data_IF_623796435066
#
_entry.id   IF_623796435066
#
_cell.length_a   1.000
_cell.length_b   1.000
_cell.length_c   1.000
_cell.angle_alpha   90.00
_cell.angle_beta   90.00
_cell.angle_gamma   90.00
#
_symmetry.space_group_name_H-M   'P 1'
#
loop_
_entity.id
_entity.type
_entity.pdbx_description
1 polymer ?
#
# COMPACT_ATOMS: atom_id res chain seq x y z
N UNK A 1 -14.31 25.85 10.23
CA UNK A 1 -14.17 23.99 10.05
C UNK A 1 -13.25 23.35 9.46
N UNK A 2 -11.90 22.91 9.55
CA UNK A 2 -11.27 22.19 8.81
C UNK A 2 -11.14 21.45 8.20
N UNK A 3 -11.35 21.02 6.79
CA UNK A 3 -11.67 19.52 6.39
C UNK A 3 -10.17 18.92 5.51
N UNK A 4 -10.47 18.15 5.79
CA UNK A 4 -9.02 17.42 5.16
C UNK A 4 -9.11 16.52 4.04
N UNK A 5 -8.73 16.19 2.90
CA UNK A 5 -9.09 14.62 1.62
C UNK A 5 -8.08 14.27 1.77
N UNK A 6 -8.61 12.78 1.82
CA UNK A 6 -7.42 11.79 2.25
C UNK A 6 -8.07 10.93 0.64
N UNK A 7 -6.58 10.76 -0.29
CA UNK A 7 -6.74 9.92 -1.64
C UNK A 7 -6.18 8.92 -1.42
N UNK A 8 -6.72 7.51 -1.12
CA UNK A 8 -6.69 6.31 -1.55
C UNK A 8 -5.77 5.71 -2.66
N UNK A 9 -4.50 5.54 -3.07
CA UNK A 9 -4.05 5.11 -4.41
C UNK A 9 -3.72 3.51 -4.01
N UNK A 10 -4.02 2.70 -5.14
CA UNK A 10 -3.48 1.19 -5.30
C UNK A 10 -2.29 1.26 -5.86
N UNK A 11 -1.32 0.65 -5.63
CA UNK A 11 0.03 0.61 -6.56
C UNK A 11 -0.05 0.00 -8.38
N UNK A 12 0.37 0.25 -8.75
CA UNK A 12 0.55 -0.18 -10.34
C UNK A 12 0.85 -1.99 -10.30
N UNK A 13 0.50 -2.40 -11.68
CA UNK A 13 1.22 -4.11 -11.42
C UNK A 13 2.25 -4.24 -11.51
N UNK A 14 2.68 -5.37 -11.13
CA UNK A 14 4.14 -5.66 -10.69
C UNK A 14 3.99 -6.93 -11.75
N UNK A 15 5.12 -7.94 -11.75
CA UNK A 15 5.12 -9.36 -12.14
C UNK A 15 4.31 -10.89 -11.45
N UNK A 16 4.69 -10.06 -10.42
CA UNK A 16 3.90 -10.79 -9.27
C UNK A 16 2.42 -11.00 -9.63
N UNK A 17 1.66 -9.69 -9.79
CA UNK A 17 0.75 -9.68 -10.23
C UNK A 17 0.05 -10.34 -11.14
N UNK A 18 0.78 -10.37 -12.68
CA UNK A 18 0.56 -10.84 -13.54
C UNK A 18 0.71 -12.60 -13.46
N UNK A 19 1.42 -12.67 -12.74
CA UNK A 19 2.03 -14.40 -12.49
C UNK A 19 0.98 -14.82 -11.74
N UNK A 20 0.45 -14.30 -11.41
CA UNK A 20 -0.67 -14.37 -9.93
C UNK A 20 -0.25 -15.06 -8.92
N UNK A 21 0.70 -14.50 -8.44
CA UNK A 21 1.72 -14.66 -7.31
C UNK A 21 0.70 -13.98 -6.03
N UNK A 22 0.88 -15.09 -5.12
CA UNK A 22 0.22 -14.16 -3.15
C UNK A 22 1.33 -13.41 -3.03
N UNK A 23 1.38 -12.36 -3.07
CA UNK A 23 2.86 -11.08 -2.49
C UNK A 23 2.13 -9.82 -1.99
N UNK A 24 2.93 -10.23 -0.67
CA UNK A 24 2.59 -9.33 0.73
C UNK A 24 4.16 -8.21 0.79
N UNK A 25 4.60 -8.14 2.21
CA UNK A 25 5.56 -7.72 2.37
C UNK A 25 6.93 -7.95 2.43
N UNK A 26 7.06 -9.15 2.40
CA UNK A 26 7.90 -9.77 2.06
C UNK A 26 8.69 -10.63 0.86
N UNK A 27 7.64 -9.60 -0.22
CA UNK A 27 8.38 -10.11 -1.62
C UNK A 27 8.25 -8.58 -2.51
N UNK A 28 9.24 -7.80 -2.30
CA UNK A 28 9.38 -6.67 -3.10
C UNK A 28 9.82 -6.42 -4.32
N UNK A 29 8.72 -6.19 -4.97
CA UNK A 29 8.30 -6.39 -6.48
C UNK A 29 8.46 -5.18 -6.86
N UNK A 30 9.31 -4.48 -7.92
CA UNK A 30 8.52 -3.21 -8.66
C UNK A 30 7.79 -3.46 -9.31
N UNK A 31 7.35 -2.18 -10.42
CA UNK A 31 6.26 -2.19 -10.64
C UNK A 31 6.93 -2.95 -12.43
N UNK A 32 5.75 -3.64 -13.31
CA UNK A 32 6.19 -4.05 -14.23
C UNK A 32 6.57 -3.62 -15.29
N UNK A 33 6.56 -3.85 -16.46
CA UNK A 33 6.68 -2.95 -17.54
C UNK A 33 5.10 -2.10 -17.93
N UNK A 34 4.48 -3.50 -18.52
CA UNK A 34 2.96 -2.49 -18.28
C UNK A 34 2.33 -1.69 -17.08
N UNK A 35 2.65 -2.04 -16.35
CA UNK A 35 2.04 -1.26 -14.66
C UNK A 35 2.45 0.07 -15.06
N UNK A 36 4.17 0.64 -15.31
CA UNK A 36 4.59 1.32 -15.53
C UNK A 36 3.62 2.13 -16.61
N UNK A 37 3.43 1.80 -18.04
CA UNK A 37 2.72 2.02 -19.59
C UNK A 37 1.23 2.24 -18.80
N UNK A 38 0.47 1.54 -17.84
CA UNK A 38 -0.77 1.80 -17.48
C UNK A 38 -0.85 3.32 -16.63
N UNK A 39 0.48 3.41 -15.81
CA UNK A 39 -0.31 4.38 -14.79
C UNK A 39 0.33 6.09 -15.69
N UNK A 40 1.13 5.85 -16.34
CA UNK A 40 1.70 6.58 -17.45
C UNK A 40 0.12 7.13 -18.42
N UNK A 41 -0.59 6.13 -18.81
CA UNK A 41 -1.64 6.05 -19.71
C UNK A 41 -2.54 7.07 -18.85
N UNK A 42 -3.17 6.32 -18.00
CA UNK A 42 -4.41 6.74 -16.51
C UNK A 42 -3.77 8.08 -16.05
N UNK A 43 -2.35 8.60 -15.94
CA UNK A 43 -2.26 9.94 -15.61
C UNK A 43 -2.44 10.82 -16.68
N UNK A 44 -2.36 10.58 -17.79
CA UNK A 44 -2.73 11.31 -19.19
C UNK A 44 -3.77 11.33 -19.45
N UNK A 45 -5.05 10.46 -19.32
CA UNK A 45 -6.69 11.15 -19.19
C UNK A 45 -7.23 10.84 -18.23
N UNK A 46 -6.97 11.05 -16.84
CA UNK A 46 -7.62 11.34 -15.49
C UNK A 46 -6.74 12.30 -15.29
N UNK A 47 -7.71 13.52 -14.60
CA UNK A 47 -7.38 14.41 -13.64
C UNK A 47 -6.58 13.69 -12.10
N UNK A 48 -5.63 13.43 -11.77
CA UNK A 48 -5.46 13.30 -10.61
C UNK A 48 -5.13 14.37 -9.13
N UNK A 49 -5.82 14.12 -8.28
CA UNK A 49 -5.40 14.82 -7.42
C UNK A 49 -3.95 15.66 -7.28
N UNK A 50 -3.53 17.32 -6.71
CA UNK A 50 -2.54 18.00 -6.75
C UNK A 50 -2.69 17.88 -4.82
N UNK A 51 -2.05 16.65 -4.40
CA UNK A 51 -1.63 16.65 -3.04
C UNK A 51 -0.30 17.60 -2.72
N UNK A 52 -0.48 18.17 -1.50
CA UNK A 52 0.82 19.07 -0.95
C UNK A 52 1.78 17.61 0.06
N UNK A 53 0.97 17.31 0.25
CA UNK A 53 2.11 15.53 0.72
C UNK A 53 1.21 14.44 0.15
N UNK A 54 2.59 13.62 -0.55
CA UNK A 54 1.99 12.09 -0.92
C UNK A 54 2.63 11.01 -0.08
N UNK A 55 2.34 10.48 0.89
CA UNK A 55 2.58 9.18 1.96
C UNK A 55 2.55 7.81 0.96
N UNK A 56 3.55 7.07 0.75
CA UNK A 56 3.62 5.95 0.41
C UNK A 56 4.25 4.60 1.52
N UNK A 57 3.95 3.91 0.63
CA UNK A 57 4.44 2.34 1.32
C UNK A 57 6.03 2.16 1.03
N UNK A 58 6.97 1.94 1.71
CA UNK A 58 8.38 1.52 1.26
C UNK A 58 8.27 0.57 -0.03
N UNK A 59 7.33 -0.34 0.14
CA UNK A 59 7.49 -1.18 -1.13
C UNK A 59 7.67 -0.74 -2.45
N UNK A 60 8.28 -1.05 -3.39
CA UNK A 60 9.31 -0.72 -4.44
C UNK A 60 7.87 -0.03 -5.35
N UNK A 61 6.98 -0.99 -5.32
CA UNK A 61 5.96 -1.05 -6.50
C UNK A 61 4.65 0.03 -6.10
N UNK A 62 4.88 0.40 -4.57
CA UNK A 62 4.32 1.94 -4.39
C UNK A 62 4.85 3.08 -4.00
N UNK A 63 6.51 2.81 -4.01
CA UNK A 63 6.99 4.07 -4.40
C UNK A 63 7.16 4.60 -5.67
N UNK A 64 7.49 3.76 -6.65
CA UNK A 64 7.21 3.70 -7.69
C UNK A 64 5.94 4.06 -8.66
N UNK A 65 4.99 3.47 -8.07
CA UNK A 65 3.21 4.74 -8.04
C UNK A 65 3.51 5.92 -8.26
N UNK A 66 4.00 6.15 -7.11
CA UNK A 66 4.20 7.60 -6.15
C UNK A 66 4.79 8.72 -7.61
N UNK A 67 5.89 7.83 -7.78
CA UNK A 67 7.00 8.93 -8.66
C UNK A 67 6.45 9.17 -10.22
N UNK A 68 4.99 8.25 -10.54
CA UNK A 68 4.78 8.57 -11.69
C UNK A 68 3.28 8.60 -11.47
N UNK A 69 2.75 9.29 -10.68
CA UNK A 69 1.33 9.52 -10.53
C UNK A 69 1.44 11.20 -10.36
N UNK A 70 2.61 11.50 -8.83
CA UNK A 70 2.98 12.43 -8.73
C UNK A 70 4.44 13.22 -8.40
N UNK A 71 4.89 13.39 -10.12
CA UNK A 71 6.17 13.75 -10.28
C UNK A 71 6.30 15.19 -9.13
N UNK A 72 5.32 16.26 -9.18
CA UNK A 72 5.74 17.16 -8.84
C UNK A 72 5.04 17.53 -7.32
N UNK A 73 4.60 16.31 -6.67
CA UNK A 73 3.92 17.34 -5.33
C UNK A 73 5.59 17.18 -4.66
N UNK A 74 4.91 18.76 -3.44
CA UNK A 74 5.85 19.21 -3.03
C UNK A 74 6.16 18.41 -2.22
N UNK A 75 6.24 17.65 -1.66
CA UNK A 75 6.83 16.53 -0.34
C UNK A 75 5.94 14.85 -0.38
N UNK A 76 7.04 14.21 -0.47
CA UNK A 76 6.89 12.51 -0.65
C UNK A 76 7.56 11.68 0.66
N UNK A 77 6.85 11.09 1.39
CA UNK A 77 7.07 10.29 2.49
C UNK A 77 7.02 9.30 2.90
N UNK A 78 8.30 8.07 2.82
CA UNK A 78 8.10 7.06 2.84
C UNK A 78 7.73 6.11 4.07
N UNK A 79 6.74 5.89 4.36
CA UNK A 79 5.93 5.42 6.02
C UNK A 79 5.86 3.50 5.72
N UNK A 80 7.11 3.23 6.70
CA UNK A 80 7.60 2.21 6.98
C UNK A 80 6.29 1.43 7.16
N UNK A 81 5.46 1.63 8.31
CA UNK A 81 4.32 0.91 8.35
C UNK A 81 3.02 0.92 8.03
N UNK A 82 2.90 1.97 6.65
CA UNK A 82 2.40 1.41 4.87
C UNK A 82 2.52 0.44 4.56
N UNK A 83 3.32 -0.79 4.87
CA UNK A 83 3.50 -1.67 4.33
C UNK A 83 2.78 -2.75 4.55
N UNK A 84 2.56 -3.45 3.11
CA UNK A 84 1.60 -4.60 2.73
C UNK A 84 2.03 -5.37 4.45
N UNK A 85 0.76 -6.49 4.86
CA UNK A 85 0.50 -7.47 5.65
C UNK A 85 1.75 -8.55 5.08
N UNK A 86 2.93 -9.26 6.13
CA UNK A 86 3.75 -10.10 5.67
C UNK A 86 2.67 -11.37 5.75
N UNK A 87 2.55 -12.69 4.98
CA UNK A 87 2.04 -13.89 4.50
C UNK A 87 3.10 -14.97 4.78
N UNK A 88 4.01 -15.03 5.28
CA UNK A 88 5.24 -16.11 5.76
C UNK A 88 5.36 -16.72 4.38
N UNK A 89 4.89 -18.10 4.99
CA UNK A 89 5.16 -19.24 4.17
C UNK A 89 4.67 -19.34 2.50
N UNK A 90 3.15 -18.55 2.56
CA UNK A 90 2.40 -18.36 1.44
C UNK A 90 3.40 -17.30 0.52
N UNK A 91 4.03 -16.42 0.70
CA UNK A 91 4.77 -15.69 0.02
C UNK A 91 5.30 -16.01 -1.40
N UNK A 92 4.63 -15.02 -2.48
CA UNK A 92 5.71 -15.58 -3.58
C UNK A 92 4.96 -16.76 -4.01
N UNK A 93 4.28 -17.78 -3.46
CA UNK A 93 3.46 -18.74 -4.48
C UNK A 93 2.05 -18.14 -5.25
N UNK A 94 1.49 -19.10 -6.02
CA UNK A 94 0.85 -19.06 -7.16
C UNK A 94 -0.69 -19.04 -6.15
N UNK A 95 -1.40 -18.29 -6.53
CA UNK A 95 -2.86 -18.26 -5.88
C UNK A 95 -3.49 -19.58 -6.20
N UNK A 96 -3.60 -19.84 -7.40
CA UNK A 96 -4.49 -21.09 -7.66
C UNK A 96 -3.69 -22.42 -7.08
N UNK A 97 -2.37 -22.53 -6.64
CA UNK A 97 -1.97 -23.33 -5.77
C UNK A 97 -2.51 -23.48 -3.82
N UNK A 98 -2.37 -22.52 -3.70
CA UNK A 98 -3.20 -21.89 -2.42
C UNK A 98 -4.70 -22.13 -2.30
N UNK A 99 -5.38 -21.94 -2.87
CA UNK A 99 -6.53 -22.36 -2.83
C UNK A 99 -6.83 -23.67 -2.54
N UNK A 100 -5.90 -24.30 -2.91
CA UNK A 100 -6.41 -25.75 -2.84
C UNK A 100 -5.96 -25.98 -1.37
N UNK A 101 -4.60 -25.35 -0.03
CA UNK A 101 -4.12 -25.93 0.40
C UNK A 101 -5.63 -25.56 1.87
N UNK A 102 -5.64 -26.69 2.71
CA UNK A 102 -6.92 -25.88 3.66
C UNK A 102 -6.47 -25.22 4.58
N UNK A 103 -5.01 -25.27 4.97
CA UNK A 103 -4.59 -23.37 6.27
C UNK A 103 -4.35 -22.85 5.29
N UNK A 104 -4.52 -22.77 3.54
CA UNK A 104 -4.83 -21.22 3.32
C UNK A 104 -6.05 -20.74 3.64
N UNK A 105 -7.15 -21.25 3.21
CA UNK A 105 -8.36 -21.72 3.33
C UNK A 105 -8.63 -20.78 4.96
N UNK A 106 -8.30 -21.59 6.30
CA UNK A 106 -8.23 -21.05 7.26
C UNK A 106 -7.52 -19.39 7.27
N UNK A 107 -6.21 -19.25 6.80
CA UNK A 107 -6.03 -17.57 7.14
C UNK A 107 -6.58 -16.72 6.22
N UNK A 108 -7.65 -17.30 5.42
CA UNK A 108 -8.29 -16.14 4.54
C UNK A 108 -9.89 -16.27 5.18
N UNK A 109 -10.31 -17.21 6.63
CA UNK A 109 -10.94 -16.80 7.26
C UNK A 109 -10.72 -16.38 8.40
N UNK A 110 -11.39 -14.72 8.18
CA UNK A 110 -10.84 -13.82 9.68
C UNK A 110 -11.56 -14.71 10.75
N UNK A 111 -12.42 -15.35 11.12
CA UNK A 111 -12.84 -15.34 12.07
C UNK A 111 -12.03 -17.03 12.81
N UNK A 112 -10.75 -17.81 12.60
CA UNK A 112 -10.37 -18.56 12.44
C UNK A 112 -8.99 -18.33 14.04
N UNK A 113 -8.56 -17.42 13.39
CA UNK A 113 -7.62 -17.13 14.29
C UNK A 113 -6.30 -17.54 13.77
N UNK A 114 -5.92 -17.95 12.80
CA UNK A 114 -5.08 -18.92 12.47
C UNK A 114 -3.78 -17.86 11.61
N UNK A 115 -2.94 -17.92 11.70
CA UNK A 115 -1.39 -17.45 11.41
C UNK A 115 -0.48 -18.19 10.59
N UNK A 116 -0.27 -17.91 9.47
CA UNK A 116 1.21 -19.11 9.16
C UNK A 116 2.23 -18.60 9.53
N UNK A 117 3.31 -19.40 9.62
CA UNK A 117 4.93 -19.31 9.77
C UNK A 117 5.32 -18.40 9.30
N UNK A 118 6.11 -17.52 10.14
CA UNK A 118 6.63 -16.09 9.46
C UNK A 118 5.45 -14.71 9.26
N UNK A 119 4.14 -15.40 9.25
CA UNK A 119 2.96 -14.20 8.91
C UNK A 119 2.61 -13.45 9.70
N UNK A 120 2.55 -12.32 9.40
CA UNK A 120 1.83 -10.59 10.36
C UNK A 120 0.80 -11.49 10.63
N UNK A 121 0.42 -11.58 12.12
CA UNK A 121 -1.18 -11.81 12.32
C UNK A 121 -1.91 -10.29 12.15
N UNK A 122 -3.45 -10.87 11.60
CA UNK A 122 -4.34 -9.87 11.48
C UNK A 122 -4.66 -8.87 12.06
N UNK A 123 -4.60 -9.45 13.47
CA UNK A 123 -4.79 -8.24 14.63
C UNK A 123 -3.45 -7.17 14.88
N UNK A 124 -2.22 -7.84 14.49
CA UNK A 124 -1.55 -6.78 14.64
C UNK A 124 -0.75 -5.91 13.38
N UNK A 125 -1.50 -6.27 12.05
CA UNK A 125 -1.56 -6.08 11.05
C UNK A 125 -2.81 -4.56 11.18
N UNK A 126 -3.73 -4.91 11.56
CA UNK A 126 -5.25 -3.85 11.87
C UNK A 126 -4.36 -2.86 12.34
N UNK A 127 -3.69 -3.11 14.02
CA UNK A 127 -3.34 -2.21 14.87
C UNK A 127 -2.51 -1.44 14.44
N UNK A 128 -1.15 -1.94 13.59
CA UNK A 128 -0.25 -1.27 12.96
C UNK A 128 -0.92 0.16 12.19
N UNK A 129 -1.75 -0.36 10.96
CA UNK A 129 -2.65 0.13 10.08
C UNK A 129 -2.96 1.32 10.90
N UNK A 130 -4.14 1.24 11.97
CA UNK A 130 -5.08 2.09 12.91
C UNK A 130 -3.70 3.33 13.18
N UNK A 131 -3.17 2.55 13.87
CA UNK A 131 -1.73 3.52 14.41
C UNK A 131 -1.14 4.41 13.37
N UNK A 132 -0.74 4.15 12.55
CA UNK A 132 -0.23 4.72 11.78
C UNK A 132 -0.98 5.76 10.90
N UNK A 133 -2.02 5.50 10.06
CA UNK A 133 -3.26 6.40 9.75
C UNK A 133 -3.37 7.66 10.94
N UNK A 134 -3.46 6.71 12.34
CA UNK A 134 -3.51 7.85 13.27
C UNK A 134 -2.37 9.04 13.38
N UNK A 135 -1.29 8.62 13.30
CA UNK A 135 0.44 9.53 12.92
C UNK A 135 0.19 10.07 12.09
N UNK A 136 -0.86 9.68 10.70
CA UNK A 136 -0.40 10.62 10.06
C UNK A 136 -1.55 11.79 9.68
N UNK A 137 -2.86 11.78 10.20
CA UNK A 137 -3.77 12.43 10.56
C UNK A 137 -2.90 13.48 11.48
N UNK A 138 -2.59 13.59 12.91
CA UNK A 138 -1.62 14.26 13.81
C UNK A 138 -0.79 14.93 12.91
N UNK A 139 -0.18 14.15 12.05
CA UNK A 139 1.27 15.31 11.15
C UNK A 139 0.80 16.04 9.81
N UNK A 140 -0.59 15.88 9.46
CA UNK A 140 -1.41 16.67 8.45
C UNK A 140 -2.04 18.23 9.19
N UNK A 141 -2.85 17.43 10.65
CA UNK A 141 -3.10 18.63 11.58
C UNK A 141 -2.00 19.61 12.41
N UNK A 142 -0.60 19.15 12.40
CA UNK A 142 0.33 20.10 12.74
C UNK A 142 1.48 20.68 11.65
N UNK A 143 1.29 19.97 10.34
CA UNK A 143 1.70 20.88 9.19
C UNK A 143 1.20 21.79 8.50
N UNK A 144 -0.20 22.09 8.77
CA UNK A 144 -1.06 22.85 8.03
C UNK A 144 -0.83 24.18 7.66
N UNK A 145 -0.36 24.76 6.52
CA UNK A 145 0.26 25.77 6.20
C UNK A 145 -0.67 27.12 6.60
N UNK A 146 -2.18 27.18 6.77
CA UNK A 146 -3.03 27.90 7.14
C UNK A 146 -3.00 28.19 8.41
N UNK A 147 -2.43 27.51 9.40
CA UNK A 147 -2.16 28.10 10.58
C UNK A 147 -1.44 29.33 11.47
N UNK A 148 -0.34 29.89 10.35
CA UNK A 148 0.18 31.29 10.29
C UNK A 148 -0.17 32.24 9.67
N UNK A 149 -1.27 32.19 9.31
CA UNK A 149 -1.75 33.73 8.82
C UNK A 149 -3.39 34.08 9.99
N UNK A 150 -2.69 34.78 11.21
CA UNK A 150 -3.52 35.14 11.87
C UNK A 150 -3.00 36.95 11.81
#
# INVERSE_FOLDING_TARGET
MKSYQLHLIRHGLTQGNLDGLYVGSGTDLPLCEQGRADLLDLRARFAYPQPDTVFCSPMRRAVETAEILFPEAGKKMVVQDLREMAFGVYEGRKVRELVKDPDFGRWMDPTSGYTPPHAEAAPDFHTRCRETLMQLFEYMMRTDPHEGAC
#
